data_IF_351387035980
#
_entry.id   IF_351387035980
#
_cell.length_a   1.000
_cell.length_b   1.000
_cell.length_c   1.000
_cell.angle_alpha   90.00
_cell.angle_beta   90.00
_cell.angle_gamma   90.00
#
_symmetry.space_group_name_H-M   'P 1'
#
loop_
_entity.id
_entity.type
_entity.pdbx_description
1 polymer ?
#
# COMPACT_ATOMS: atom_id res chain seq x y z
N UNK A 1 -13.52 -0.37 6.96
CA UNK A 1 -11.68 0.05 7.29
C UNK A 1 -12.02 1.71 5.89
N UNK A 2 -10.97 2.05 7.05
CA UNK A 2 -10.53 3.54 6.12
C UNK A 2 -9.80 3.32 5.08
N UNK A 3 -9.01 3.50 4.43
CA UNK A 3 -7.81 4.00 3.50
C UNK A 3 -7.11 5.19 3.37
N UNK A 4 -6.94 5.42 3.19
CA UNK A 4 -5.87 6.59 3.45
C UNK A 4 -4.42 5.97 2.57
N UNK A 5 -4.53 7.21 0.83
CA UNK A 5 -4.26 6.32 -0.04
C UNK A 5 -3.74 7.85 -0.31
N UNK A 6 -2.25 7.80 -0.49
CA UNK A 6 -1.18 8.92 -0.78
C UNK A 6 0.00 8.46 -1.47
N UNK A 7 0.38 9.77 -2.37
CA UNK A 7 1.65 9.69 -3.24
C UNK A 7 2.60 9.27 -2.47
N UNK A 8 3.14 10.14 -1.89
CA UNK A 8 4.80 9.91 -1.22
C UNK A 8 4.51 10.13 -0.20
N UNK A 9 4.93 9.06 0.89
CA UNK A 9 4.99 9.05 2.09
C UNK A 9 3.26 9.38 3.01
N UNK A 10 3.14 10.50 3.91
CA UNK A 10 2.13 10.41 4.55
C UNK A 10 1.17 11.81 3.57
N UNK A 11 2.25 12.24 3.37
CA UNK A 11 1.13 13.34 2.58
C UNK A 11 1.35 14.87 3.56
N UNK A 12 0.10 15.53 2.82
CA UNK A 12 0.00 16.94 4.25
C UNK A 12 -1.35 16.48 4.75
N UNK A 13 -2.20 15.58 4.44
CA UNK A 13 -3.27 15.70 5.70
C UNK A 13 -3.09 14.76 7.27
N UNK A 14 -1.97 14.95 7.52
CA UNK A 14 -1.59 14.15 9.05
C UNK A 14 -2.18 14.17 9.94
N UNK A 15 -2.93 15.35 10.03
CA UNK A 15 -4.04 15.83 10.81
C UNK A 15 -4.67 14.40 11.47
N UNK A 16 -5.71 14.39 9.96
CA UNK A 16 -6.59 13.21 9.95
C UNK A 16 -6.02 11.78 10.69
N UNK A 17 -4.60 11.65 10.56
CA UNK A 17 -3.85 10.33 10.98
C UNK A 17 -4.06 10.79 12.57
N UNK A 18 -3.81 11.77 12.96
CA UNK A 18 -3.48 12.15 14.69
C UNK A 18 -5.12 12.18 15.26
N UNK A 19 -5.82 12.93 14.63
CA UNK A 19 -7.41 12.44 14.87
C UNK A 19 -7.94 11.19 14.90
N UNK A 20 -6.81 10.13 13.86
CA UNK A 20 -7.60 8.57 14.23
C UNK A 20 -7.25 8.09 15.02
N UNK A 21 -5.87 8.55 15.48
CA UNK A 21 -5.00 7.94 16.90
C UNK A 21 -6.28 8.36 17.91
N UNK A 22 -6.46 9.69 18.55
CA UNK A 22 -7.15 9.79 19.58
C UNK A 22 -8.35 9.16 19.70
N UNK A 23 -9.09 8.75 18.71
CA UNK A 23 -10.04 7.77 18.59
C UNK A 23 -10.30 6.20 18.55
N UNK A 24 -8.99 5.92 18.39
CA UNK A 24 -8.48 4.70 18.36
C UNK A 24 -7.30 4.11 19.38
N UNK A 25 -6.85 3.01 18.69
CA UNK A 25 -5.05 2.88 19.43
C UNK A 25 -3.88 3.77 18.52
N UNK A 26 -3.42 3.76 19.19
CA UNK A 26 -1.62 4.26 18.19
C UNK A 26 -0.78 2.98 17.77
N UNK A 27 -0.95 2.02 18.09
CA UNK A 27 -0.07 0.67 17.47
C UNK A 27 -0.25 0.53 15.28
N UNK A 28 0.73 0.45 15.12
CA UNK A 28 0.62 0.32 13.58
C UNK A 28 2.07 -0.50 12.91
N UNK A 29 1.27 -1.08 12.33
CA UNK A 29 2.58 -2.46 11.84
C UNK A 29 2.88 -1.68 10.28
N UNK A 30 3.94 -1.58 10.33
CA UNK A 30 5.07 -0.93 8.78
C UNK A 30 5.57 -1.95 8.21
N UNK A 31 4.68 -1.99 6.85
CA UNK A 31 5.26 -3.33 6.06
C UNK A 31 6.09 -2.43 4.89
N UNK A 32 7.30 -3.51 4.70
CA UNK A 32 8.39 -2.45 3.61
C UNK A 32 8.71 -3.51 2.63
N UNK A 33 7.75 -5.06 2.24
CA UNK A 33 7.93 -5.55 1.78
C UNK A 33 8.25 -5.53 -0.12
N UNK A 34 7.40 -4.32 -0.34
CA UNK A 34 7.95 -3.42 -1.70
C UNK A 34 9.27 -2.98 -1.77
N UNK A 35 9.97 -2.76 -1.15
CA UNK A 35 11.68 -2.55 -1.15
C UNK A 35 12.43 -3.91 -0.95
N UNK A 36 11.84 -4.79 -1.07
CA UNK A 36 12.83 -5.81 -0.69
C UNK A 36 13.72 -6.53 -2.54
N UNK A 37 13.51 -6.15 -3.70
CA UNK A 37 14.43 -5.69 -4.27
C UNK A 37 15.11 -5.02 -4.29
N UNK A 38 15.38 -3.84 -3.35
CA UNK A 38 16.55 -2.85 -3.27
C UNK A 38 17.97 -3.38 -2.50
N UNK A 39 18.89 -2.61 -1.90
CA UNK A 39 20.03 -3.15 -1.42
C UNK A 39 19.78 -2.91 0.33
N UNK A 40 19.93 -3.62 1.05
CA UNK A 40 19.77 -3.38 2.38
C UNK A 40 19.96 -1.96 2.40
N UNK A 41 20.67 -1.39 2.83
CA UNK A 41 20.66 -0.21 3.27
C UNK A 41 19.98 0.50 2.98
N UNK A 42 19.98 0.51 1.56
CA UNK A 42 18.29 1.25 1.00
C UNK A 42 16.99 1.34 2.14
N UNK A 43 16.70 -0.59 2.19
CA UNK A 43 15.82 -0.47 3.13
C UNK A 43 15.19 0.00 4.32
N UNK A 44 16.71 -0.11 4.68
CA UNK A 44 17.05 0.11 6.51
C UNK A 44 16.67 1.69 6.91
N UNK A 45 17.50 2.57 5.85
CA UNK A 45 17.04 4.26 5.56
C UNK A 45 15.53 4.36 5.68
N UNK A 46 15.21 3.95 4.59
CA UNK A 46 13.11 3.79 4.31
C UNK A 46 12.84 3.90 4.92
N UNK A 47 12.69 2.28 5.83
CA UNK A 47 12.11 1.97 7.15
C UNK A 47 12.28 2.95 8.56
N UNK A 48 13.70 3.12 8.83
CA UNK A 48 13.93 4.24 9.86
C UNK A 48 13.13 5.28 9.60
N UNK A 49 13.46 6.01 8.41
CA UNK A 49 12.73 7.26 8.00
C UNK A 49 10.99 7.37 8.27
N UNK A 50 10.36 6.42 7.63
CA UNK A 50 8.99 6.33 7.59
C UNK A 50 8.90 5.82 9.56
N UNK A 51 9.53 5.23 10.33
CA UNK A 51 9.03 5.13 11.39
C UNK A 51 9.72 6.23 12.11
N UNK A 52 10.39 7.06 11.79
CA UNK A 52 10.71 8.51 12.14
C UNK A 52 9.55 9.05 11.74
N UNK A 53 8.86 9.61 10.78
CA UNK A 53 7.67 10.36 10.21
C UNK A 53 6.59 9.96 11.06
N UNK A 54 6.32 8.39 11.20
CA UNK A 54 5.05 7.84 12.14
C UNK A 54 5.05 8.08 13.38
N UNK A 55 5.72 7.88 14.41
CA UNK A 55 6.24 8.53 15.22
C UNK A 55 6.00 9.68 15.63
N UNK A 56 6.15 10.85 14.60
CA UNK A 56 6.15 12.09 15.28
C UNK A 56 4.49 12.07 14.88
N UNK A 57 3.76 11.87 14.00
CA UNK A 57 2.46 11.72 13.76
C UNK A 57 1.66 11.05 15.15
N UNK A 58 2.80 10.41 15.80
CA UNK A 58 1.88 9.24 17.46
C UNK A 58 1.43 8.20 17.25
N UNK A 59 1.94 7.83 16.15
CA UNK A 59 2.09 6.40 16.40
C UNK A 59 3.22 5.62 17.11
N UNK A 60 2.64 4.03 17.79
CA UNK A 60 3.90 3.26 18.43
C UNK A 60 4.24 2.39 17.15
N UNK A 61 5.35 2.38 16.36
CA UNK A 61 5.41 1.82 15.16
C UNK A 61 6.21 0.11 15.51
N UNK A 62 5.64 -1.04 14.98
CA UNK A 62 6.42 -2.03 14.72
C UNK A 62 6.30 -2.33 13.01
N UNK A 63 8.02 -2.69 13.12
CA UNK A 63 8.45 -3.01 12.08
C UNK A 63 8.11 -4.65 11.98
N UNK A 64 7.77 -4.78 10.66
CA UNK A 64 6.81 -6.66 10.42
C UNK A 64 7.28 -6.87 8.66
N UNK A 65 8.02 -7.57 8.74
CA UNK A 65 8.21 -9.01 7.59
C UNK A 65 7.32 -9.81 7.34
N UNK A 66 6.56 -9.59 6.25
CA UNK A 66 5.90 -10.37 5.83
C UNK A 66 6.33 -11.72 5.30
N UNK A 67 7.72 -11.94 4.86
CA UNK A 67 8.33 -13.14 4.63
C UNK A 67 8.33 -13.91 5.93
N UNK A 68 8.25 -13.83 7.34
CA UNK A 68 8.35 -14.25 8.47
C UNK A 68 6.84 -15.11 8.68
N UNK A 69 5.79 -14.81 7.75
CA UNK A 69 4.67 -15.40 7.33
C UNK A 69 4.21 -16.19 6.25
N UNK A 70 5.25 -16.35 5.25
CA UNK A 70 5.03 -17.23 3.96
C UNK A 70 4.35 -18.40 4.16
N UNK A 71 3.21 -18.67 3.70
CA UNK A 71 3.14 -20.32 3.72
C UNK A 71 2.58 -20.21 5.55
N UNK A 72 2.11 -19.25 6.14
CA UNK A 72 1.62 -19.51 7.49
C UNK A 72 0.38 -18.32 7.88
N UNK A 73 -0.40 -18.33 6.89
CA UNK A 73 -1.71 -17.24 7.40
C UNK A 73 -2.08 -17.34 8.84
N UNK A 74 -2.29 -18.65 9.05
CA UNK A 74 -2.88 -18.58 10.60
C UNK A 74 -1.86 -17.97 11.73
N UNK A 75 -0.59 -17.92 11.79
CA UNK A 75 0.15 -16.93 12.22
C UNK A 75 -0.07 -15.68 12.10
N UNK A 76 0.49 -15.51 10.73
CA UNK A 76 -0.02 -13.91 10.53
C UNK A 76 -1.51 -13.57 10.98
N UNK A 77 -3.01 -14.26 10.81
CA UNK A 77 -4.05 -13.89 11.58
C UNK A 77 -4.07 -13.59 13.17
N UNK A 78 -3.51 -14.33 13.96
CA UNK A 78 -3.22 -14.59 15.04
C UNK A 78 -2.60 -12.86 15.60
N UNK A 79 -1.55 -12.89 14.42
CA UNK A 79 -0.37 -11.70 15.10
C UNK A 79 -1.21 -10.40 14.47
N UNK A 80 -1.33 -10.30 13.42
CA UNK A 80 -2.06 -8.96 13.12
C UNK A 80 -3.25 -8.23 13.47
N UNK A 81 -4.45 -9.31 13.82
CA UNK A 81 -5.36 -9.02 15.03
C UNK A 81 -5.27 -8.62 16.03
N UNK A 82 -3.91 -8.28 16.84
CA UNK A 82 -3.63 -7.28 17.54
C UNK A 82 -3.49 -5.83 17.09
N UNK A 83 -3.53 -5.61 15.76
CA UNK A 83 -3.50 -4.26 15.47
C UNK A 83 -4.89 -3.91 14.39
N UNK A 84 -4.71 -2.77 14.50
CA UNK A 84 -6.28 -1.97 13.52
C UNK A 84 -5.71 -1.00 12.73
N UNK A 85 -4.45 -0.52 12.59
CA UNK A 85 -3.89 -0.16 11.30
C UNK A 85 -2.28 -0.29 10.95
N UNK A 86 -2.35 -0.01 9.58
CA UNK A 86 -1.15 -0.96 8.81
C UNK A 86 -0.75 -0.15 7.88
N UNK A 87 0.24 0.10 7.66
CA UNK A 87 1.25 1.04 7.22
C UNK A 87 2.20 0.43 6.18
N UNK A 88 1.43 0.72 4.64
CA UNK A 88 2.42 -0.29 3.43
C UNK A 88 3.05 0.72 3.00
N UNK A 89 4.73 0.64 2.96
CA UNK A 89 5.06 1.71 2.11
C UNK A 89 5.94 1.46 0.67
N UNK A 90 6.20 2.71 0.07
CA UNK A 90 6.48 2.49 -1.68
C UNK A 90 7.62 1.23 -1.46
N UNK A 91 7.62 1.42 -2.96
CA UNK A 91 9.12 0.70 -3.68
C UNK A 91 8.50 -0.24 -5.04
N UNK A 92 8.70 -1.39 -5.41
CA UNK A 92 7.95 -2.33 -6.53
C UNK A 92 6.85 -2.64 -6.08
N UNK A 93 5.39 -2.70 -7.04
CA UNK A 93 4.39 -2.91 -6.42
C UNK A 93 4.18 -4.48 -7.02
N UNK A 94 4.75 -5.16 -7.71
CA UNK A 94 4.55 -6.64 -7.79
C UNK A 94 5.47 -7.18 -6.66
N UNK A 95 6.50 -6.73 -6.32
CA UNK A 95 7.35 -7.58 -5.21
C UNK A 95 6.34 -7.43 -4.16
N UNK A 96 5.27 -6.25 -3.57
CA UNK A 96 4.99 -6.59 -3.15
C UNK A 96 3.44 -7.40 -2.99
N UNK A 97 3.04 -7.09 -3.93
CA UNK A 97 1.97 -8.22 -4.26
C UNK A 97 2.18 -9.92 -3.96
N UNK A 98 3.45 -9.87 -4.27
CA UNK A 98 3.92 -11.18 -4.15
C UNK A 98 4.16 -11.63 -2.91
N UNK A 99 4.58 -10.66 -1.70
CA UNK A 99 5.09 -10.70 -0.36
C UNK A 99 3.52 -10.94 0.14
N UNK A 100 2.42 -10.03 -0.21
CA UNK A 100 0.96 -9.93 0.04
C UNK A 100 0.60 -11.29 0.06
N UNK A 101 0.38 -12.26 -1.09
CA UNK A 101 0.14 -13.37 -1.38
C UNK A 101 0.45 -14.45 -0.47
N UNK A 102 2.14 -14.27 -0.30
CA UNK A 102 1.98 -15.59 -0.03
C UNK A 102 2.34 -15.46 1.44
N UNK A 103 2.19 -14.43 2.55
CA UNK A 103 1.73 -14.11 3.79
C UNK A 103 0.38 -15.34 3.84
N UNK A 104 -0.20 -14.36 2.88
CA UNK A 104 -1.74 -14.72 3.48
C UNK A 104 -2.25 -12.96 3.60
N UNK A 105 -1.55 -11.73 3.82
CA UNK A 105 -1.65 -10.61 4.70
C UNK A 105 -3.09 -9.78 3.37
N UNK A 106 -3.00 -10.03 1.93
CA UNK A 106 -3.83 -9.62 0.76
C UNK A 106 -5.15 -10.51 0.85
N UNK A 107 -5.11 -12.04 1.88
CA UNK A 107 -6.67 -12.14 2.32
C UNK A 107 -7.14 -11.84 3.65
N UNK A 108 -5.97 -11.53 4.51
CA UNK A 108 -6.30 -10.86 5.61
C UNK A 108 -7.15 -9.44 5.88
N UNK A 109 -6.35 -8.90 5.16
CA UNK A 109 -7.22 -7.27 4.24
C UNK A 109 -8.11 -7.56 3.75
N UNK A 110 -8.90 -8.43 2.81
CA UNK A 110 -10.26 -8.39 2.37
C UNK A 110 -11.15 -8.87 3.26
N UNK A 111 -10.95 -9.72 4.44
CA UNK A 111 -11.48 -10.03 5.49
C UNK A 111 -11.85 -8.91 6.70
N UNK A 112 -10.98 -8.37 6.52
CA UNK A 112 -11.15 -7.07 7.94
C UNK A 112 -11.26 -5.92 6.76
N UNK A 113 -11.68 -5.70 5.52
CA UNK A 113 -12.10 -4.49 5.25
C UNK A 113 -13.51 -3.75 5.03
N UNK A 114 -14.48 -4.87 5.13
CA UNK A 114 -15.39 -4.39 5.99
C UNK A 114 -16.18 -4.40 7.10
N UNK A 115 -14.92 -4.20 7.93
CA UNK A 115 -14.83 -3.92 9.81
C UNK A 115 -14.67 -2.71 9.42
N UNK A 116 -15.30 -2.09 10.45
CA UNK A 116 -15.27 -0.16 11.40
C UNK A 116 -14.02 -0.88 12.00
N UNK A 117 -12.88 0.46 12.52
CA UNK A 117 -11.91 1.29 13.52
C UNK A 117 -10.86 0.23 12.73
N UNK A 118 -10.34 0.01 11.40
CA UNK A 118 -9.39 -0.35 10.85
C UNK A 118 -8.61 0.97 9.81
N UNK A 119 -7.79 0.81 9.63
CA UNK A 119 -6.67 1.71 8.91
C UNK A 119 -5.61 1.15 8.10
N UNK A 120 -5.88 1.62 6.83
CA UNK A 120 -5.12 1.31 5.77
C UNK A 120 -4.35 2.48 5.34
N UNK A 121 -2.94 2.77 5.94
CA UNK A 121 -2.23 3.70 5.34
C UNK A 121 -0.95 3.08 3.86
N UNK A 122 -1.72 3.55 3.01
CA UNK A 122 -0.73 2.73 1.40
C UNK A 122 -0.12 4.22 0.90
N UNK A 123 1.33 4.45 0.72
CA UNK A 123 1.90 5.37 -0.80
C UNK A 123 2.23 4.63 -1.55
N UNK A 124 2.76 5.32 -2.73
CA UNK A 124 3.09 4.87 -3.97
C UNK A 124 2.60 3.73 -4.53
N UNK A 125 3.71 2.17 -4.21
CA UNK A 125 3.45 1.13 -4.80
C UNK A 125 1.96 0.49 -3.37
N UNK A 126 2.52 0.94 -2.30
CA UNK A 126 1.15 0.76 -0.97
C UNK A 126 -0.02 1.36 -1.34
N UNK A 127 0.01 2.15 -2.07
CA UNK A 127 -1.70 2.78 -2.76
C UNK A 127 -1.80 2.10 -4.19
N UNK A 128 -0.54 1.72 -5.17
CA UNK A 128 -1.18 0.97 -6.49
C UNK A 128 -2.01 0.06 -6.21
N UNK A 129 -1.17 -0.89 -5.00
CA UNK A 129 -1.45 -2.50 -4.95
C UNK A 129 -3.66 -2.62 -4.45
N UNK A 130 -3.56 -1.49 -3.82
CA UNK A 130 -5.60 -1.31 -3.92
C UNK A 130 -6.04 -2.25 -4.81
N UNK A 131 -6.03 -1.56 -6.27
CA UNK A 131 -6.81 -1.79 -7.43
C UNK A 131 -7.14 -2.61 -7.66
N UNK A 132 -7.74 -2.88 -9.01
CA UNK A 132 -7.72 -4.44 -9.81
C UNK A 132 -6.61 -5.22 -10.63
N UNK A 133 -5.66 -4.01 -11.03
CA UNK A 133 -4.90 -4.66 -11.95
C UNK A 133 -3.85 -3.36 -11.58
N UNK A 134 -2.75 -4.51 -11.82
CA UNK A 134 -1.29 -3.98 -11.61
C UNK A 134 -0.74 -4.10 -13.04
N UNK A 135 -0.99 -4.39 -14.13
CA UNK A 135 -0.38 -4.70 -15.48
C UNK A 135 -0.01 -3.16 -16.23
N UNK A 136 -0.85 -2.04 -15.86
CA UNK A 136 -0.67 -0.95 -16.13
C UNK A 136 0.60 -0.31 -15.96
N UNK A 137 1.05 -0.68 -14.51
CA UNK A 137 2.24 -0.35 -13.92
C UNK A 137 3.99 -0.95 -14.58
N UNK A 138 3.70 -1.70 -15.29
CA UNK A 138 4.54 -2.83 -15.88
C UNK A 138 5.90 -2.19 -16.52
N UNK A 139 5.62 -0.65 -17.33
CA UNK A 139 6.58 0.48 -17.22
C UNK A 139 7.29 1.07 -15.99
N UNK A 140 6.52 1.56 -15.22
CA UNK A 140 6.66 2.27 -14.09
C UNK A 140 7.80 1.51 -13.06
N UNK A 141 6.82 0.14 -12.83
CA UNK A 141 7.65 -0.63 -12.15
C UNK A 141 8.36 -1.80 -12.62
N UNK A 142 9.44 -2.44 -12.67
CA UNK A 142 9.83 -3.79 -13.66
C UNK A 142 9.21 -5.01 -13.14
N UNK A 143 8.14 -5.45 -13.58
CA UNK A 143 7.13 -6.82 -13.40
C UNK A 143 7.69 -7.97 -13.50
N UNK A 144 9.27 -7.81 -11.68
CA UNK A 144 9.80 -9.33 -11.58
C UNK A 144 9.06 -10.64 -10.56
N UNK A 145 9.57 -11.26 -11.14
CA UNK A 145 8.80 -12.38 -10.11
C UNK A 145 10.07 -12.73 -8.89
N UNK A 146 9.99 -12.00 -7.93
CA UNK A 146 11.18 -11.82 -6.92
C UNK A 146 10.99 -13.30 -5.85
N UNK A 147 9.53 -13.44 -5.74
CA UNK A 147 9.42 -14.66 -5.36
C UNK A 147 8.88 -15.70 -5.70
N UNK A 148 8.18 -15.61 -6.17
CA UNK A 148 7.64 -16.78 -6.77
C UNK A 148 7.90 -17.13 -8.22
N UNK A 149 8.87 -18.44 -8.40
CA UNK A 149 9.68 -18.71 -9.50
C UNK A 149 8.83 -18.44 -11.17
N UNK A 150 9.05 -17.85 -11.91
CA UNK A 150 8.84 -17.35 -13.37
C UNK A 150 6.94 -17.27 -13.54
N UNK A 151 6.72 -16.34 -12.04
CA UNK A 151 5.00 -16.22 -11.65
C UNK A 151 4.99 -14.50 -11.29
N UNK A 152 4.35 -13.77 -11.95
CA UNK A 152 4.21 -12.69 -12.08
C UNK A 152 2.86 -12.52 -11.38
N UNK A 153 2.43 -12.24 -10.34
CA UNK A 153 1.05 -11.55 -10.31
C UNK A 153 0.56 -10.03 -10.61
N UNK A 154 -0.49 -9.94 -11.82
CA UNK A 154 -0.65 -8.91 -12.00
C UNK A 154 -2.07 -8.24 -11.77
N UNK A 155 -2.85 -9.13 -11.15
CA UNK A 155 -4.13 -8.48 -9.87
C UNK A 155 -3.82 -7.98 -8.68
N UNK A 156 -4.21 -6.88 -8.51
CA UNK A 156 -4.42 -6.30 -7.39
C UNK A 156 -5.17 -6.88 -6.23
N UNK A 157 -5.48 -5.90 -5.73
CA UNK A 157 -6.17 -6.40 -4.00
C UNK A 157 -7.83 -6.27 -4.29
N UNK A 158 -7.76 -5.03 -5.05
CA UNK A 158 -9.17 -5.20 -5.56
C UNK A 158 -9.91 -4.90 -4.19
N UNK A 159 -9.71 -3.65 -3.53
CA UNK A 159 -10.33 -3.37 -2.59
C UNK A 159 -10.76 -1.78 -2.72
N UNK A 160 -10.54 -1.62 -4.01
CA UNK A 160 -11.01 -0.04 -4.72
C UNK A 160 -10.99 -0.18 -5.87
N UNK A 161 -11.87 0.11 -6.28
CA UNK A 161 -12.49 0.19 -7.99
C UNK A 161 -11.85 1.06 -9.56
N UNK A 162 -10.67 1.63 -8.80
CA UNK A 162 -9.78 2.25 -9.86
C UNK A 162 -8.22 2.29 -9.78
N UNK A 163 -7.49 2.48 -10.44
CA UNK A 163 -6.16 2.21 -10.58
C UNK A 163 -5.31 4.35 -9.67
N UNK A 164 -4.59 3.80 -8.71
CA UNK A 164 -4.14 4.95 -8.46
C UNK A 164 -2.83 4.99 -8.85
N UNK A 165 -2.49 6.46 -9.47
CA UNK A 165 -1.55 6.89 -10.23
C UNK A 165 -0.78 7.82 -9.15
N UNK A 166 0.27 7.46 -8.31
CA UNK A 166 1.09 8.31 -7.65
C UNK A 166 1.94 9.46 -8.43
N UNK A 167 2.57 10.47 -7.51
CA UNK A 167 3.55 11.11 -8.58
C UNK A 167 3.40 11.74 -9.83
N UNK A 168 2.14 11.92 -10.13
CA UNK A 168 1.51 12.36 -11.12
C UNK A 168 2.00 14.08 -11.06
N UNK A 169 2.94 14.94 -12.35
CA UNK A 169 3.28 16.39 -12.22
C UNK A 169 3.84 16.55 -10.83
N UNK A 170 4.44 15.30 -10.81
CA UNK A 170 5.86 15.97 -9.03
C UNK A 170 6.91 15.60 -9.71
N UNK A 171 8.00 15.93 -9.11
CA UNK A 171 9.40 15.73 -9.00
C UNK A 171 9.75 14.67 -9.21
N UNK A 172 9.66 13.65 -10.02
CA UNK A 172 9.83 11.99 -9.47
C UNK A 172 10.59 11.79 -11.06
N UNK A 173 11.60 10.96 -10.70
CA UNK A 173 12.59 10.46 -12.12
C UNK A 173 11.90 9.88 -12.67
N UNK A 174 11.00 9.20 -12.83
CA UNK A 174 10.62 8.38 -13.85
C UNK A 174 8.52 9.26 -14.49
N UNK A 175 8.50 10.58 -14.03
CA UNK A 175 7.76 11.43 -14.46
C UNK A 175 7.51 11.04 -16.05
N UNK A 176 7.94 10.93 -16.79
CA UNK A 176 7.51 10.87 -18.46
C UNK A 176 6.65 9.25 -18.11
N UNK A 177 7.07 8.23 -17.61
CA UNK A 177 6.38 7.37 -17.53
C UNK A 177 4.90 6.80 -16.65
N UNK A 178 4.90 7.92 -15.85
CA UNK A 178 3.60 8.84 -15.55
C UNK A 178 2.62 9.00 -16.49
N UNK A 179 3.40 9.89 -17.01
CA UNK A 179 2.33 10.72 -18.14
C UNK A 179 1.91 9.68 -19.24
N UNK A 180 2.51 8.93 -19.61
CA UNK A 180 2.35 7.52 -20.56
C UNK A 180 1.43 6.35 -19.98
N UNK A 181 1.32 6.61 -18.53
CA UNK A 181 0.42 5.46 -17.82
C UNK A 181 -0.96 6.32 -17.70
N UNK A 182 -0.78 7.65 -17.57
CA UNK A 182 -2.46 8.69 -17.10
C UNK A 182 -2.95 7.79 -18.89
N UNK A 183 -1.97 8.70 -19.76
CA UNK A 183 -2.31 8.19 -21.31
C UNK A 183 -2.85 6.94 -21.72
N UNK A 184 -2.45 5.70 -21.02
CA UNK A 184 -2.52 4.61 -21.64
C UNK A 184 -4.30 4.29 -20.60
N UNK A 185 -4.13 4.72 -19.53
CA UNK A 185 -6.10 4.44 -18.79
C UNK A 185 -6.92 5.29 -19.47
N UNK A 186 -6.49 6.39 -20.23
CA UNK A 186 -7.64 6.82 -21.00
C UNK A 186 -7.88 6.14 -22.37
N UNK A 187 -6.81 5.90 -23.23
CA UNK A 187 -6.73 5.06 -24.21
C UNK A 187 -7.59 3.49 -23.84
N UNK A 188 -7.23 3.53 -23.15
CA UNK A 188 -8.08 1.53 -22.36
C UNK A 188 -8.88 1.68 -21.47
N UNK A 189 -10.05 2.87 -21.45
CA UNK A 189 -11.14 3.40 -20.73
C UNK A 189 -10.97 2.43 -19.38
N UNK A 190 -9.66 2.67 -18.47
CA UNK A 190 -9.47 2.26 -17.10
C UNK A 190 -9.80 3.31 -16.41
N UNK A 191 -10.19 3.47 -15.45
CA UNK A 191 -10.90 4.28 -14.00
C UNK A 191 -9.74 4.09 -13.01
N UNK A 192 -8.72 5.92 -13.05
CA UNK A 192 -8.19 5.82 -12.18
C UNK A 192 -8.08 7.19 -11.66
N UNK A 193 -7.50 7.39 -10.55
CA UNK A 193 -7.13 8.56 -9.83
C UNK A 193 -5.83 8.99 -9.78
N UNK A 194 -5.33 10.11 -10.22
CA UNK A 194 -3.68 10.81 -9.51
C UNK A 194 -3.87 11.27 -8.75
N UNK A 195 -2.35 11.60 -8.68
CA UNK A 195 -2.38 11.96 -6.82
C UNK A 195 -0.38 12.79 -7.31
N UNK A 196 -0.65 13.73 -6.93
CA UNK A 196 1.15 14.49 -6.93
C UNK A 196 1.28 14.47 -5.66
N UNK A 197 2.46 14.34 -5.25
CA UNK A 197 3.26 13.95 -4.14
C UNK A 197 3.33 14.98 -3.19
N UNK A 198 2.57 14.69 -1.78
CA UNK A 198 1.80 15.56 -0.74
C UNK A 198 0.31 15.41 -1.21
N UNK A 199 -0.38 14.69 -1.96
CA UNK A 199 -1.90 14.39 -1.98
C UNK A 199 -2.25 13.25 -1.72
N UNK A 200 -3.65 13.48 -1.02
CA UNK A 200 -3.71 12.48 -0.41
C UNK A 200 -5.40 12.13 -0.75
N UNK A 201 -5.51 10.73 -0.68
CA UNK A 201 -7.63 10.41 -0.43
C UNK A 201 -7.56 9.69 0.78
N UNK A 202 -8.61 9.89 1.31
CA UNK A 202 -9.01 9.63 2.33
C UNK A 202 -10.71 8.84 2.05
N UNK A 203 -10.82 7.73 1.94
CA UNK A 203 -12.11 6.87 1.78
C UNK A 203 -12.23 5.63 2.82
N UNK A 204 -13.95 5.57 2.99
CA UNK A 204 -14.26 4.22 3.58
C UNK A 204 -14.50 3.25 2.47
N UNK A 205 -14.07 1.80 3.17
CA UNK A 205 -14.46 0.79 2.04
C UNK A 205 -16.61 0.60 2.07
N UNK A 206 -16.77 0.75 1.64
CA UNK A 206 -18.59 0.69 1.34
C UNK A 206 -18.63 -0.78 1.87
N UNK A 207 -19.55 -0.90 3.06
CA UNK A 207 -20.07 -2.48 2.72
C UNK A 207 -20.78 -2.63 1.89
N UNK A 208 -21.02 -3.59 1.10
CA UNK A 208 -22.07 -4.23 0.08
C UNK A 208 -22.68 -4.03 0.88
N UNK A 209 -24.22 -3.22 0.75
CA UNK A 209 -25.19 -3.49 1.22
C UNK A 209 -25.75 -4.82 0.48
N UNK A 210 -25.89 -5.99 0.81
CA UNK A 210 -26.54 -6.79 0.56
C UNK A 210 -28.14 -6.87 0.21
N UNK A 211 -28.65 -6.47 -1.20
CA UNK A 211 -29.80 -6.41 -1.75
C UNK A 211 -30.77 -7.74 -1.16
#
# INVERSE_FOLDING_TARGET
>A
MILYISSKQFGYQTDFLKNWIMKNNNRILLIANALDAKDEMKIKNNIENDKKILNEIGFEVTVVDLKDYFNNQEKLTKDFALYNAYCVIGGNVFVLRQAMKLSGFDNYLKKISKEENYLYIGYSAGSCVLGNELGTFNKVDEPISFYLKDNVIYEGLGLINYTVIPHYKSDYHKVHLIDDLVKRCIDEDIKFKTLKDGEVIIENIEKDNEV
#
